data_IF_222491228414
#
_entry.id   IF_222491228414
#
_cell.length_a   1.000
_cell.length_b   1.000
_cell.length_c   1.000
_cell.angle_alpha   90.00
_cell.angle_beta   90.00
_cell.angle_gamma   90.00
#
_symmetry.space_group_name_H-M   'P 1'
#
loop_
_entity.id
_entity.type
_entity.pdbx_description
1 polymer ?
#
# COMPACT_ATOMS: atom_id res chain seq x y z
N UNK A 1 -24.44 -16.53 -5.81
CA UNK A 1 -23.54 -15.85 -4.76
C UNK A 1 -24.03 -14.72 -4.10
N UNK A 2 -24.01 -14.86 -2.70
CA UNK A 2 -24.83 -13.77 -1.75
C UNK A 2 -23.98 -12.31 -1.89
N UNK A 3 -24.79 -11.21 -2.14
CA UNK A 3 -23.89 -9.96 -1.62
C UNK A 3 -23.65 -9.58 -0.32
N UNK A 4 -22.10 -9.83 0.12
CA UNK A 4 -21.75 -9.12 1.17
C UNK A 4 -22.85 -8.08 1.99
N UNK A 5 -23.53 -7.71 3.01
CA UNK A 5 -23.87 -6.58 3.89
C UNK A 5 -22.41 -5.87 3.99
N UNK A 6 -22.71 -4.43 4.18
CA UNK A 6 -21.83 -3.42 4.72
C UNK A 6 -21.44 -3.83 5.73
N UNK A 7 -21.61 -4.74 7.15
CA UNK A 7 -20.95 -4.93 8.56
C UNK A 7 -19.63 -6.03 7.24
N UNK A 8 -20.30 -6.87 6.96
CA UNK A 8 -19.41 -8.18 6.69
C UNK A 8 -18.10 -7.49 5.70
N UNK A 9 -18.43 -6.94 4.60
CA UNK A 9 -17.05 -6.21 3.82
C UNK A 9 -16.40 -5.08 4.81
N UNK A 10 -17.02 -4.65 5.96
CA UNK A 10 -16.20 -3.78 6.63
C UNK A 10 -15.02 -4.54 7.29
N UNK A 11 -15.91 -5.97 7.95
CA UNK A 11 -15.00 -7.12 8.19
C UNK A 11 -13.55 -7.23 7.59
N UNK A 12 -13.90 -7.60 6.04
CA UNK A 12 -13.02 -8.08 5.23
C UNK A 12 -12.19 -6.88 4.45
N UNK A 13 -12.40 -5.67 5.07
CA UNK A 13 -11.95 -4.59 4.83
C UNK A 13 -10.57 -4.26 5.46
N UNK A 14 -11.27 -4.40 6.60
CA UNK A 14 -10.19 -4.44 8.26
C UNK A 14 -9.45 -5.52 8.50
N UNK A 15 -9.49 -6.98 7.58
CA UNK A 15 -8.95 -8.50 7.44
C UNK A 15 -7.36 -7.40 6.23
N UNK A 16 -8.16 -7.17 5.45
CA UNK A 16 -7.20 -6.17 4.28
C UNK A 16 -5.98 -5.38 4.71
N UNK A 17 -6.77 -4.30 5.45
CA UNK A 17 -5.85 -3.42 6.05
C UNK A 17 -4.88 -4.40 6.99
N UNK A 18 -5.01 -4.81 8.37
CA UNK A 18 -4.73 -5.80 9.00
C UNK A 18 -3.57 -7.06 8.01
N UNK A 19 -3.36 -7.53 7.26
CA UNK A 19 -2.75 -8.38 6.33
C UNK A 19 -2.89 -9.80 7.06
N UNK A 20 -3.74 -10.25 8.15
CA UNK A 20 -4.04 -11.53 8.70
C UNK A 20 -4.59 -12.39 7.83
N UNK A 21 -6.20 -12.17 7.67
CA UNK A 21 -7.15 -13.17 7.00
C UNK A 21 -6.71 -13.04 5.17
N UNK A 22 -6.78 -12.25 4.83
CA UNK A 22 -6.72 -11.53 3.50
C UNK A 22 -5.11 -10.97 3.16
N UNK A 23 -5.17 -11.57 1.79
CA UNK A 23 -3.79 -10.91 1.74
C UNK A 23 -3.66 -9.93 0.89
N UNK A 24 -2.82 -8.90 1.19
CA UNK A 24 -2.45 -7.53 0.71
C UNK A 24 -1.48 -7.74 -0.45
N UNK A 25 -2.66 -7.57 -1.30
CA UNK A 25 -1.98 -7.76 -3.08
C UNK A 25 -2.99 -6.02 -3.43
N UNK A 26 -3.40 -6.28 -4.78
CA UNK A 26 -4.41 -5.98 -5.64
C UNK A 26 -6.12 -6.07 -4.99
N UNK A 27 -7.00 -5.36 -4.64
CA UNK A 27 -8.22 -5.63 -4.69
C UNK A 27 -9.12 -4.02 -5.23
N UNK A 28 -10.10 -5.16 -6.06
CA UNK A 28 -11.10 -4.46 -6.58
C UNK A 28 -12.06 -3.51 -5.84
N UNK A 29 -12.09 -2.22 -5.49
CA UNK A 29 -13.44 -1.62 -4.69
C UNK A 29 -15.08 -1.70 -5.00
N UNK A 30 -14.67 -1.67 -6.50
CA UNK A 30 -15.78 -2.17 -7.28
C UNK A 30 -16.16 -3.08 -7.30
N UNK A 31 -17.60 -3.48 -7.03
CA UNK A 31 -18.42 -5.03 -6.66
C UNK A 31 -19.59 -4.09 -6.93
N UNK A 32 -20.54 -5.50 -8.11
CA UNK A 32 -22.00 -4.99 -8.61
C UNK A 32 -22.43 -4.19 -8.95
N UNK A 33 -21.10 -2.96 -9.12
CA UNK A 33 -21.39 -1.64 -9.84
C UNK A 33 -21.41 -0.64 -8.91
N UNK A 34 -21.44 -1.01 -7.51
CA UNK A 34 -21.11 -0.12 -6.51
C UNK A 34 -19.63 0.28 -5.94
N UNK A 35 -19.14 0.97 -6.65
CA UNK A 35 -17.94 1.83 -5.50
C UNK A 35 -18.16 1.96 -4.04
N UNK A 36 -16.89 1.27 -3.38
CA UNK A 36 -16.82 0.74 -1.99
C UNK A 36 -15.27 1.61 -1.50
N UNK A 37 -14.74 2.55 -2.08
CA UNK A 37 -13.60 3.43 -1.85
C UNK A 37 -13.89 4.01 -0.56
N UNK A 38 -14.89 4.46 -0.18
CA UNK A 38 -14.93 5.63 0.68
C UNK A 38 -15.21 4.68 1.84
N UNK A 39 -15.64 3.45 1.88
CA UNK A 39 -15.84 2.69 3.08
C UNK A 39 -14.16 2.05 3.29
N UNK A 40 -14.03 1.57 2.11
CA UNK A 40 -12.41 1.04 2.21
C UNK A 40 -11.66 2.12 3.14
N UNK A 41 -11.62 3.68 2.49
CA UNK A 41 -10.68 4.52 3.26
C UNK A 41 -10.83 4.99 4.56
N UNK A 42 -12.04 5.03 5.25
CA UNK A 42 -12.76 5.29 6.18
C UNK A 42 -11.87 4.02 7.08
N UNK A 43 -12.14 2.40 6.79
CA UNK A 43 -11.25 1.72 7.21
C UNK A 43 -9.90 1.99 7.64
N UNK A 44 -9.34 2.32 6.46
CA UNK A 44 -8.17 2.38 6.26
C UNK A 44 -7.28 3.71 7.45
N UNK A 45 -8.35 4.32 7.47
CA UNK A 45 -7.70 5.21 8.57
C UNK A 45 -8.32 5.17 10.34
N UNK A 46 -9.02 4.33 10.44
CA UNK A 46 -9.67 3.44 11.43
C UNK A 46 -8.38 2.53 11.57
N UNK A 47 -7.51 1.39 10.48
CA UNK A 47 -6.56 1.17 11.00
C UNK A 47 -5.00 1.67 10.98
N UNK A 48 -5.29 2.83 11.32
CA UNK A 48 -4.00 3.56 11.53
C UNK A 48 -3.12 3.93 10.42
N UNK A 49 -3.64 3.94 8.85
CA UNK A 49 -3.36 4.18 7.63
C UNK A 49 -3.48 5.53 7.07
N UNK A 50 -3.18 6.36 7.31
CA UNK A 50 -3.52 8.31 7.09
C UNK A 50 -2.81 8.50 5.15
N UNK A 51 -3.69 9.16 4.74
CA UNK A 51 -3.18 9.92 3.55
C UNK A 51 -1.89 10.46 3.52
N UNK A 52 -0.81 10.81 2.74
CA UNK A 52 0.36 10.97 3.11
C UNK A 52 1.21 11.36 1.76
N UNK A 53 1.98 11.71 1.68
CA UNK A 53 2.58 11.70 -0.02
C UNK A 53 3.84 11.06 0.44
N UNK A 54 4.55 10.09 -0.29
CA UNK A 54 6.05 9.64 -0.36
C UNK A 54 7.53 10.52 0.74
N UNK A 55 6.77 11.50 -0.14
CA UNK A 55 8.20 12.71 0.55
C UNK A 55 7.83 12.50 2.17
N UNK A 56 7.03 12.76 2.49
CA UNK A 56 6.52 13.05 4.32
C UNK A 56 6.71 11.56 5.20
N UNK A 57 6.76 10.67 4.55
CA UNK A 57 6.80 9.47 5.29
C UNK A 57 7.86 9.27 6.30
N UNK A 58 8.45 9.43 7.45
CA UNK A 58 9.41 9.13 8.09
C UNK A 58 10.20 8.21 8.32
N UNK A 59 10.98 7.57 7.50
CA UNK A 59 11.79 6.35 7.46
C UNK A 59 12.72 6.58 6.63
N UNK A 60 13.97 5.44 7.26
CA UNK A 60 15.16 5.60 7.32
C UNK A 60 15.95 4.18 6.04
N UNK A 61 16.96 4.66 5.20
CA UNK A 61 17.62 3.62 4.61
C UNK A 61 17.46 2.22 5.21
N UNK A 62 17.18 1.24 4.78
CA UNK A 62 16.84 0.18 5.44
C UNK A 62 15.80 -0.42 6.50
N UNK A 63 14.17 0.81 6.15
CA UNK A 63 13.46 0.36 6.62
C UNK A 63 12.54 0.40 5.59
N UNK A 64 11.09 0.09 6.15
CA UNK A 64 9.73 0.18 5.13
C UNK A 64 8.82 0.41 6.22
N UNK A 65 7.48 0.75 5.48
CA UNK A 65 6.50 0.82 5.95
C UNK A 65 5.52 0.33 5.22
N UNK A 66 4.26 -0.12 5.53
CA UNK A 66 3.34 -0.63 4.72
C UNK A 66 2.29 0.99 4.12
N UNK A 67 1.79 0.53 2.64
CA UNK A 67 0.78 1.54 2.26
C UNK A 67 0.01 1.28 1.37
N UNK A 68 -1.05 1.55 0.79
CA UNK A 68 -2.02 1.30 -0.04
C UNK A 68 -1.93 2.54 -0.95
N UNK A 69 -1.85 2.02 -2.05
CA UNK A 69 -2.45 3.11 -3.48
C UNK A 69 -3.30 3.19 -3.68
N UNK A 70 -4.35 3.98 -3.51
CA UNK A 70 -5.90 3.96 -3.77
C UNK A 70 -6.45 4.53 -4.96
N UNK A 71 -6.70 4.21 -6.08
CA UNK A 71 -6.99 4.78 -7.31
C UNK A 71 -8.26 4.22 -8.13
N UNK A 72 -9.48 5.12 -8.90
CA UNK A 72 -10.18 4.67 -9.82
C UNK A 72 -10.88 3.02 -9.27
N UNK A 73 -11.18 2.80 -7.99
CA UNK A 73 -12.05 2.17 -7.59
C UNK A 73 -10.92 0.81 -7.04
N UNK A 74 -9.55 1.06 -7.07
CA UNK A 74 -9.02 -0.31 -6.97
C UNK A 74 -7.67 0.32 -5.76
N UNK A 75 -7.52 -0.60 -4.74
CA UNK A 75 -6.52 -0.61 -3.42
C UNK A 75 -5.55 -1.26 -3.99
N UNK A 76 -3.72 -0.76 -4.05
CA UNK A 76 -2.78 -1.46 -4.73
C UNK A 76 -2.03 -1.63 -3.62
N UNK A 77 -2.00 -2.66 -2.06
CA UNK A 77 -0.98 -2.83 -1.38
C UNK A 77 0.03 -2.58 -1.84
N UNK A 78 1.60 -1.69 -1.38
CA UNK A 78 2.86 -1.73 -1.31
C UNK A 78 3.34 -1.38 -0.59
N UNK A 79 4.41 -0.87 -0.44
CA UNK A 79 6.20 -0.37 0.41
C UNK A 79 6.07 0.84 0.14
N UNK A 80 6.10 1.51 1.23
CA UNK A 80 7.53 3.07 1.12
C UNK A 80 8.82 2.45 1.94
N UNK A 81 9.85 2.52 1.22
CA UNK A 81 10.93 2.27 1.39
C UNK A 81 12.40 3.42 0.32
N UNK A 82 13.31 2.92 1.05
CA UNK A 82 14.90 3.67 0.44
C UNK A 82 15.06 2.50 -0.75
N UNK A 83 15.12 2.31 -1.78
CA UNK A 83 15.43 1.48 -2.87
C UNK A 83 17.11 2.41 -3.09
N UNK A 84 18.26 1.49 -3.28
CA UNK A 84 19.66 1.30 -3.71
C UNK A 84 19.93 1.40 -5.66
N UNK A 85 19.24 2.84 -6.02
CA UNK A 85 19.40 2.84 -7.73
C UNK A 85 20.90 2.37 -8.03
N UNK A 86 21.85 2.72 -7.44
CA UNK A 86 23.89 3.03 -7.38
C UNK A 86 24.16 2.86 -6.13
N UNK A 87 25.08 2.31 -6.30
CA UNK A 87 26.32 2.46 -5.33
C UNK A 87 26.39 3.83 -4.41
N UNK A 88 26.02 5.03 -4.99
CA UNK A 88 26.16 5.88 -4.79
C UNK A 88 24.65 6.64 -4.39
N UNK A 89 23.82 6.06 -5.17
CA UNK A 89 22.21 6.78 -4.90
C UNK A 89 21.16 5.93 -4.18
N UNK A 90 20.82 6.18 -3.02
CA UNK A 90 19.25 6.00 -2.79
C UNK A 90 17.99 6.79 -3.33
N UNK A 91 16.85 6.21 -3.51
CA UNK A 91 15.96 7.06 -3.50
C UNK A 91 14.66 6.29 -2.64
N UNK A 92 13.75 7.24 -2.24
CA UNK A 92 12.61 6.87 -1.63
C UNK A 92 11.18 6.94 -2.83
N UNK A 93 10.97 5.58 -2.61
CA UNK A 93 9.60 5.43 -3.11
C UNK A 93 8.47 4.22 -2.55
N UNK A 94 7.05 4.72 -3.24
CA UNK A 94 6.39 3.32 -2.81
C UNK A 94 6.42 2.69 -4.15
N UNK A 95 6.64 0.92 -3.49
CA UNK A 95 6.55 0.44 -4.73
C UNK A 95 4.96 -0.97 -4.54
N UNK A 96 4.19 -1.00 -5.36
CA UNK A 96 3.55 -2.33 -5.11
C UNK A 96 4.11 -4.01 -4.86
N UNK A 97 4.14 -4.59 -4.49
CA UNK A 97 4.13 -5.86 -3.67
C UNK A 97 3.50 -6.58 -5.24
N UNK A 98 2.61 -6.62 -5.81
CA UNK A 98 2.35 -6.85 -7.53
C UNK A 98 3.25 -5.91 -8.17
N UNK A 99 3.93 -7.21 -9.47
CA UNK A 99 4.59 -6.91 -10.28
C UNK A 99 3.62 -7.19 -11.65
N UNK A 100 4.86 -6.36 -12.67
CA UNK A 100 4.46 -6.42 -14.24
C UNK A 100 4.80 -7.35 -14.55
N UNK A 101 4.63 -8.53 -16.09
CA UNK A 101 5.14 -9.63 -16.00
C UNK A 101 7.01 -9.41 -16.18
N UNK A 102 7.63 -7.73 -16.90
CA UNK A 102 8.76 -7.13 -16.93
C UNK A 102 9.78 -7.50 -15.54
N UNK A 103 8.82 -7.30 -14.18
CA UNK A 103 9.17 -7.63 -13.19
C UNK A 103 9.32 -6.22 -12.41
N UNK A 104 9.13 -4.96 -13.13
CA UNK A 104 8.84 -4.07 -12.65
C UNK A 104 7.47 -3.98 -12.02
N UNK A 105 7.12 -2.55 -11.33
CA UNK A 105 6.17 -2.58 -10.04
C UNK A 105 5.44 -2.04 -11.36
N UNK A 106 3.79 -2.47 -10.72
CA UNK A 106 2.70 -2.40 -11.17
C UNK A 106 2.52 -0.80 -10.79
N UNK A 107 2.18 -0.53 -9.72
CA UNK A 107 2.40 1.13 -9.57
C UNK A 107 3.87 1.33 -8.73
N UNK A 108 4.35 2.53 -9.03
CA UNK A 108 5.71 3.54 -8.39
C UNK A 108 5.20 4.65 -8.46
N UNK A 109 5.12 5.31 -7.17
CA UNK A 109 5.03 6.50 -6.79
C UNK A 109 6.33 6.92 -6.14
N UNK A 110 6.96 7.81 -7.20
CA UNK A 110 8.76 8.43 -6.48
C UNK A 110 8.51 9.51 -4.85
N UNK A 111 9.22 9.69 -4.56
CA UNK A 111 9.19 10.63 -3.59
C UNK A 111 8.50 12.99 -4.10
N UNK A 112 9.48 12.98 -5.17
CA UNK A 112 9.06 14.14 -5.19
C UNK A 112 7.34 14.20 -6.33
N UNK A 113 6.74 12.89 -6.24
CA UNK A 113 5.47 13.21 -6.64
C UNK A 113 4.59 13.64 -5.48
N UNK A 114 3.25 14.39 -5.80
CA UNK A 114 2.14 14.62 -4.81
C UNK A 114 1.21 13.66 -4.68
N UNK A 115 1.23 12.48 -5.47
CA UNK A 115 0.14 11.52 -5.27
C UNK A 115 0.27 10.96 -3.92
N UNK A 116 -1.00 10.71 -3.37
CA UNK A 116 -1.36 10.57 -1.90
C UNK A 116 -1.45 8.67 -2.14
N UNK A 117 -0.77 8.60 -1.02
CA UNK A 117 -0.38 7.03 -0.47
C UNK A 117 -1.30 7.26 0.73
N UNK A 118 -2.36 5.69 1.27
CA UNK A 118 -2.11 5.75 2.84
C UNK A 118 -1.48 5.07 3.37
N UNK A 119 -0.57 5.42 4.09
CA UNK A 119 0.41 4.85 4.83
C UNK A 119 0.09 4.75 6.30
N UNK A 120 0.75 3.11 6.58
CA UNK A 120 0.51 3.38 8.54
C UNK A 120 1.87 3.66 8.84
N UNK A 121 2.12 5.18 9.30
CA UNK A 121 3.44 5.14 9.54
C UNK A 121 3.88 5.12 10.95
N UNK A 122 3.30 4.30 11.80
CA UNK A 122 3.53 3.76 13.10
C UNK A 122 4.00 2.28 13.00
N UNK A 123 3.91 1.62 11.78
CA UNK A 123 4.85 0.21 11.61
C UNK A 123 5.44 0.39 10.75
N UNK A 124 6.91 0.87 11.05
CA UNK A 124 8.04 0.77 10.56
C UNK A 124 8.61 -0.96 10.84
N UNK A 125 9.21 -1.24 9.72
CA UNK A 125 9.87 -2.98 9.41
C UNK A 125 11.56 -2.59 9.20
N UNK A 126 12.30 -3.60 9.27
CA UNK A 126 13.48 -3.40 8.98
C UNK A 126 12.83 -4.05 7.48
N UNK A 127 14.41 -3.90 6.82
CA UNK A 127 13.82 -4.57 5.27
C UNK A 127 15.56 -4.34 4.43
N UNK A 128 16.23 -5.70 4.10
CA UNK A 128 17.35 -5.44 3.72
C UNK A 128 17.80 -4.48 2.49
N UNK A 129 18.15 -3.65 1.97
CA UNK A 129 18.04 -2.41 1.02
C UNK A 129 18.90 -2.89 0.10
N UNK A 130 20.12 -4.11 0.15
CA UNK A 130 19.68 -4.46 -1.17
C UNK A 130 19.50 -5.75 -1.66
N UNK A 131 18.52 -6.51 -0.75
CA UNK A 131 17.27 -7.17 -0.92
C UNK A 131 15.63 -6.96 -0.58
N UNK A 132 15.35 -5.84 -1.23
CA UNK A 132 13.81 -5.35 -0.17
C UNK A 132 12.28 -5.92 0.03
N UNK A 133 12.67 -6.99 -0.66
CA UNK A 133 11.77 -8.03 -1.14
C UNK A 133 11.66 -9.39 -0.54
N UNK A 134 12.79 -9.87 -0.67
CA UNK A 134 13.14 -11.18 0.54
C UNK A 134 13.23 -11.13 2.08
N UNK A 135 11.96 -11.51 2.58
CA UNK A 135 12.18 -12.25 3.97
C UNK A 135 11.87 -13.43 4.35
#
# INVERSE_FOLDING_TARGET
>A
MRDLTTEELAEVFREIAAGTAVKRSRHELISGGIDRTDLFLRILAESGFHPVTVEAVGIRPGERTPAFHVQNGTALFGWVFWEKFSQLRLRKLFGTVVRKPNGDWLVQVPAHSTAVIYADTSQILPMDIDRPFEL
#
